data_IF_547704846895
#
_entry.id   IF_547704846895
#
_cell.length_a   1.000
_cell.length_b   1.000
_cell.length_c   1.000
_cell.angle_alpha   90.00
_cell.angle_beta   90.00
_cell.angle_gamma   90.00
#
_symmetry.space_group_name_H-M   'P 1'
#
loop_
_entity.id
_entity.type
_entity.pdbx_description
1 polymer ?
#
# COMPACT_ATOMS: atom_id res chain seq x y z
N UNK A 1 -57.54 22.19 68.57
CA UNK A 1 -56.77 21.70 69.60
C UNK A 1 -55.59 21.22 68.77
N UNK A 2 -54.46 22.37 68.69
CA UNK A 2 -53.03 22.34 68.62
C UNK A 2 -52.69 20.83 66.93
N UNK A 3 -51.70 20.85 66.15
CA UNK A 3 -51.07 21.73 65.60
C UNK A 3 -50.36 21.35 64.33
N UNK A 4 -49.82 21.97 63.46
CA UNK A 4 -49.47 22.30 61.77
C UNK A 4 -48.18 21.47 61.30
N UNK A 5 -48.11 21.67 60.25
CA UNK A 5 -46.77 21.42 59.01
C UNK A 5 -45.93 20.27 59.32
N UNK A 6 -45.98 19.87 58.00
CA UNK A 6 -44.92 20.09 56.69
C UNK A 6 -44.82 19.78 55.32
N UNK A 7 -44.84 20.46 54.31
CA UNK A 7 -44.36 19.72 53.28
C UNK A 7 -43.40 19.70 53.28
N UNK A 8 -42.82 18.78 51.79
CA UNK A 8 -42.23 19.29 50.62
C UNK A 8 -42.37 18.35 49.83
N UNK A 9 -42.46 18.91 48.50
CA UNK A 9 -41.56 19.41 47.51
C UNK A 9 -41.35 18.69 46.40
N UNK A 10 -41.81 18.74 44.92
CA UNK A 10 -41.54 17.90 43.80
C UNK A 10 -39.72 17.95 44.03
N UNK A 11 -40.01 16.42 43.18
CA UNK A 11 -38.62 15.93 41.84
C UNK A 11 -39.27 15.08 40.99
N UNK A 12 -39.84 15.84 39.73
CA UNK A 12 -39.49 15.43 38.26
C UNK A 12 -38.73 14.50 38.18
N UNK A 13 -39.03 13.17 38.21
CA UNK A 13 -38.12 11.98 37.65
C UNK A 13 -38.46 12.09 35.84
N UNK A 14 -37.17 12.99 35.55
CA UNK A 14 -37.39 12.74 33.58
C UNK A 14 -36.67 11.08 33.28
N UNK A 15 -37.08 10.52 33.10
CA UNK A 15 -36.98 9.02 32.71
C UNK A 15 -36.91 9.28 30.80
N UNK A 16 -35.44 9.49 30.65
CA UNK A 16 -35.04 9.72 29.15
C UNK A 16 -35.13 8.93 28.24
N UNK A 17 -35.72 9.86 27.48
CA UNK A 17 -36.06 8.57 25.71
C UNK A 17 -34.78 8.28 25.49
N UNK A 18 -34.27 7.12 25.59
CA UNK A 18 -33.24 6.70 24.97
C UNK A 18 -33.34 6.63 23.06
N UNK A 19 -32.77 7.95 22.81
CA UNK A 19 -32.59 8.21 21.10
C UNK A 19 -31.38 7.68 20.64
N UNK A 20 -31.78 6.71 19.64
CA UNK A 20 -31.14 5.78 19.11
C UNK A 20 -29.56 6.94 18.51
N UNK A 21 -28.50 6.11 19.14
CA UNK A 21 -27.12 7.31 18.92
C UNK A 21 -26.79 7.15 17.14
N UNK A 22 -26.46 8.58 16.42
CA UNK A 22 -26.33 8.55 15.24
C UNK A 22 -24.93 8.51 14.90
N UNK A 23 -25.29 6.69 13.64
CA UNK A 23 -24.63 5.79 13.19
C UNK A 23 -23.57 6.87 12.22
N UNK A 24 -22.42 6.45 13.01
CA UNK A 24 -21.26 7.21 12.49
C UNK A 24 -21.03 7.41 11.00
N UNK A 25 -20.85 7.95 10.06
CA UNK A 25 -20.97 7.90 8.44
C UNK A 25 -19.68 6.79 8.16
N UNK A 26 -20.01 5.83 8.08
CA UNK A 26 -19.12 4.87 7.36
C UNK A 26 -18.87 5.59 6.20
N UNK A 27 -17.36 6.32 6.48
CA UNK A 27 -16.30 6.47 5.03
C UNK A 27 -16.48 5.07 3.67
N UNK A 28 -17.44 5.13 3.21
CA UNK A 28 -17.89 4.32 1.95
C UNK A 28 -16.10 5.54 1.02
N UNK A 29 -15.17 5.07 0.89
CA UNK A 29 -14.01 6.06 -0.22
C UNK A 29 -14.87 5.39 -1.82
N UNK A 30 -16.03 7.17 -1.97
CA UNK A 30 -16.65 7.37 -3.22
C UNK A 30 -15.42 7.81 -3.78
N UNK A 31 -14.74 7.23 -4.55
CA UNK A 31 -13.49 7.10 -5.69
C UNK A 31 -14.99 8.59 -6.81
N UNK A 32 -14.43 9.68 -6.39
CA UNK A 32 -15.12 10.80 -6.94
C UNK A 32 -14.80 10.58 -7.93
N UNK A 33 -16.08 11.06 -9.26
CA UNK A 33 -15.94 10.95 -10.60
C UNK A 33 -14.83 12.26 -10.88
N UNK A 34 -14.40 13.08 -10.13
CA UNK A 34 -13.53 13.82 -10.56
C UNK A 34 -12.06 13.23 -10.42
N UNK A 35 -11.48 12.60 -9.90
CA UNK A 35 -10.30 11.78 -9.22
C UNK A 35 -10.08 11.00 -10.26
N UNK A 36 -10.77 10.60 -10.74
CA UNK A 36 -11.07 9.11 -12.60
C UNK A 36 -10.58 10.12 -13.67
N UNK A 37 -11.05 11.28 -13.35
CA UNK A 37 -11.01 12.68 -14.56
C UNK A 37 -9.50 13.01 -14.49
N UNK A 38 -9.00 13.76 -13.49
CA UNK A 38 -7.89 13.87 -12.91
C UNK A 38 -6.86 12.62 -13.28
N UNK A 39 -7.09 11.37 -13.07
CA UNK A 39 -6.18 10.13 -13.44
C UNK A 39 -6.27 10.15 -15.31
N UNK A 40 -7.24 10.12 -15.27
CA UNK A 40 -6.90 10.27 -17.23
C UNK A 40 -6.69 11.53 -17.85
N UNK A 41 -6.66 12.35 -17.24
CA UNK A 41 -6.02 13.51 -18.09
C UNK A 41 -4.27 13.64 -17.65
N UNK A 42 -3.80 12.93 -16.30
CA UNK A 42 -2.42 12.34 -16.29
C UNK A 42 -2.12 11.90 -16.98
N UNK A 43 -2.74 10.27 -17.34
CA UNK A 43 -2.51 9.30 -18.39
C UNK A 43 -2.51 9.73 -19.95
N UNK A 44 -3.22 10.67 -20.08
CA UNK A 44 -2.93 11.43 -21.94
C UNK A 44 -1.62 12.08 -22.04
N UNK A 45 -0.94 13.21 -20.88
CA UNK A 45 0.18 13.64 -21.28
C UNK A 45 1.15 12.72 -20.80
N UNK A 46 1.02 11.39 -19.72
CA UNK A 46 1.88 10.18 -19.90
C UNK A 46 2.28 9.74 -21.65
N UNK A 47 0.75 9.53 -22.40
CA UNK A 47 0.92 9.05 -23.56
C UNK A 47 1.83 9.78 -24.43
N UNK A 48 0.97 11.29 -24.59
CA UNK A 48 1.49 12.30 -25.28
C UNK A 48 3.11 12.22 -25.23
N UNK A 49 3.83 12.90 -24.07
CA UNK A 49 5.13 12.87 -23.60
C UNK A 49 5.68 12.12 -22.29
N UNK A 50 5.49 11.26 -21.70
CA UNK A 50 6.16 11.04 -20.95
C UNK A 50 7.38 11.76 -19.99
N UNK A 51 7.93 12.57 -20.51
CA UNK A 51 9.53 13.26 -20.35
C UNK A 51 8.93 14.75 -19.70
N UNK A 52 7.54 15.18 -19.92
CA UNK A 52 7.13 16.28 -19.87
C UNK A 52 6.24 15.65 -18.13
N UNK A 53 6.34 14.24 -17.37
CA UNK A 53 5.76 14.27 -16.05
C UNK A 53 7.14 14.63 -15.04
N UNK A 54 6.47 15.25 -14.23
CA UNK A 54 7.02 15.08 -12.52
C UNK A 54 7.32 13.77 -12.35
N UNK A 55 8.46 13.29 -11.03
CA UNK A 55 8.26 12.21 -10.42
C UNK A 55 7.15 12.01 -9.91
N UNK A 56 6.62 12.77 -8.94
CA UNK A 56 5.53 13.18 -8.20
C UNK A 56 3.90 12.26 -8.98
N UNK A 57 4.20 12.63 -10.42
CA UNK A 57 3.11 11.82 -11.16
C UNK A 57 3.43 10.88 -11.85
N UNK A 58 4.76 10.51 -11.79
CA UNK A 58 5.06 9.23 -12.20
C UNK A 58 4.70 7.63 -11.30
N UNK A 59 5.56 8.33 -9.85
CA UNK A 59 4.82 7.82 -8.73
C UNK A 59 3.10 7.60 -8.22
N UNK A 60 2.62 8.62 -9.09
CA UNK A 60 1.14 8.00 -8.82
C UNK A 60 0.72 7.28 -9.53
N UNK A 61 1.65 6.92 -10.91
CA UNK A 61 0.94 5.99 -11.84
C UNK A 61 1.64 4.59 -11.76
N UNK A 62 2.67 4.73 -11.20
CA UNK A 62 3.38 3.34 -10.67
C UNK A 62 2.85 2.97 -9.21
N UNK A 63 2.39 3.91 -8.63
CA UNK A 63 2.23 3.75 -7.15
C UNK A 63 3.41 3.50 -5.96
N UNK A 64 4.08 4.61 -6.20
CA UNK A 64 5.81 4.09 -5.71
C UNK A 64 5.66 5.34 -4.42
N UNK A 65 6.45 4.86 -3.55
CA UNK A 65 6.66 5.99 -2.37
C UNK A 65 7.20 7.48 -2.97
N UNK A 66 7.16 8.09 -2.29
CA UNK A 66 7.94 9.21 -2.79
C UNK A 66 9.42 9.40 -2.49
N UNK A 67 10.47 10.33 -3.09
CA UNK A 67 11.80 9.94 -2.91
C UNK A 67 12.05 9.96 -1.66
N UNK A 68 11.76 11.04 -0.70
CA UNK A 68 11.88 11.17 0.48
C UNK A 68 12.06 9.96 1.54
N UNK A 69 10.17 9.34 0.78
CA UNK A 69 10.29 7.68 1.96
C UNK A 69 11.08 6.65 1.10
N UNK A 70 11.30 6.26 0.00
CA UNK A 70 12.26 5.63 -0.66
C UNK A 70 13.48 5.46 -0.08
N UNK A 71 14.24 6.77 0.37
CA UNK A 71 15.58 6.99 0.67
C UNK A 71 15.51 6.33 2.24
N UNK A 72 14.46 6.75 2.91
CA UNK A 72 14.05 6.66 4.78
C UNK A 72 13.88 5.07 4.70
N UNK A 73 13.18 4.25 3.69
CA UNK A 73 13.33 2.72 3.66
C UNK A 73 14.08 2.38 3.02
N UNK A 74 15.10 2.38 2.34
CA UNK A 74 16.13 1.75 1.55
C UNK A 74 17.42 1.89 3.49
N UNK A 75 16.97 3.34 3.96
CA UNK A 75 18.31 3.08 5.12
C UNK A 75 17.68 1.91 6.12
N UNK A 76 16.40 1.82 6.39
CA UNK A 76 16.09 1.16 7.39
C UNK A 76 16.02 -0.28 7.29
N UNK A 77 15.39 -0.51 6.00
CA UNK A 77 15.19 -1.84 5.55
C UNK A 77 16.17 -2.48 4.90
N UNK A 78 17.23 -2.06 3.88
CA UNK A 78 18.65 -2.26 3.19
C UNK A 78 19.85 -2.37 4.00
N UNK A 79 20.05 -2.42 5.12
CA UNK A 79 20.83 -2.35 6.10
C UNK A 79 21.90 -1.08 5.58
N UNK A 80 21.20 0.26 5.40
CA UNK A 80 21.58 1.15 5.04
C UNK A 80 22.33 1.35 3.88
N UNK A 81 21.86 0.64 2.99
CA UNK A 81 22.60 0.61 1.25
C UNK A 81 21.36 1.89 0.76
N UNK A 82 21.47 2.96 -0.30
CA UNK A 82 21.00 3.42 -0.66
C UNK A 82 20.34 2.56 -1.87
N UNK A 83 19.10 3.41 -2.75
CA UNK A 83 18.61 2.60 -3.80
C UNK A 83 19.70 2.81 -5.11
N UNK A 84 20.54 3.78 -5.39
CA UNK A 84 21.29 3.70 -6.16
C UNK A 84 22.41 2.68 -6.23
N UNK A 85 22.52 2.17 -4.99
CA UNK A 85 23.55 0.93 -4.92
C UNK A 85 22.75 -0.32 -5.25
N UNK A 86 20.98 -0.49 -4.69
CA UNK A 86 20.29 -1.84 -5.08
C UNK A 86 20.42 -1.89 -6.62
N UNK A 87 20.51 -0.30 -7.10
CA UNK A 87 20.47 -0.74 -8.61
C UNK A 87 21.15 -1.42 -9.23
N UNK A 88 22.61 -0.54 -8.76
CA UNK A 88 23.99 -1.23 -9.37
C UNK A 88 24.25 -2.78 -8.59
N UNK A 89 23.78 -3.09 -7.37
CA UNK A 89 23.95 -4.75 -7.48
C UNK A 89 22.78 -5.10 -8.40
N UNK A 90 21.45 -4.98 -8.38
CA UNK A 90 20.49 -5.52 -9.23
C UNK A 90 21.16 -5.66 -10.81
N UNK A 91 21.60 -4.86 -11.31
CA UNK A 91 22.24 -4.73 -12.99
C UNK A 91 23.39 -5.69 -12.90
N UNK A 92 24.35 -5.89 -11.59
CA UNK A 92 25.88 -6.45 -12.11
C UNK A 92 25.36 -7.83 -11.41
N UNK A 93 24.67 -8.25 -9.83
CA UNK A 93 24.53 -9.29 -9.18
C UNK A 93 23.76 -9.45 -8.54
N UNK A 94 22.54 -9.65 -9.46
CA UNK A 94 20.90 -9.38 -8.89
C UNK A 94 20.87 -10.79 -7.60
N UNK A 95 21.75 -12.05 -7.72
CA UNK A 95 21.44 -13.41 -6.79
C UNK A 95 21.59 -12.60 -5.24
N UNK A 96 22.75 -11.77 -5.42
CA UNK A 96 23.28 -11.04 -3.89
C UNK A 96 22.23 -10.37 -3.30
N UNK A 97 20.84 -10.26 -4.40
CA UNK A 97 20.01 -9.38 -3.21
C UNK A 97 19.25 -10.12 -2.48
N UNK A 98 18.64 -9.77 -1.23
CA UNK A 98 17.69 -10.66 -0.59
C UNK A 98 16.29 -10.02 -1.07
N UNK A 99 15.36 -11.12 -0.37
CA UNK A 99 14.09 -10.71 -1.36
C UNK A 99 13.30 -9.44 -0.65
N UNK A 100 13.76 -8.57 0.27
CA UNK A 100 13.50 -7.42 1.01
C UNK A 100 14.43 -6.21 0.33
N UNK A 101 15.36 -6.17 -0.47
CA UNK A 101 16.07 -5.40 -1.00
C UNK A 101 15.74 -5.34 -2.27
N UNK A 102 15.24 -6.35 -3.11
CA UNK A 102 14.50 -6.86 -4.28
C UNK A 102 13.26 -5.78 -4.17
N UNK A 103 12.61 -6.29 -3.44
CA UNK A 103 10.92 -5.04 -3.10
C UNK A 103 10.97 -3.56 -3.21
N UNK A 104 12.69 -3.33 -2.28
CA UNK A 104 13.06 -2.30 -2.26
C UNK A 104 13.37 -2.07 -3.90
N UNK A 105 14.01 -2.24 -4.55
CA UNK A 105 13.93 -2.02 -6.39
C UNK A 105 13.09 -1.67 -7.29
N UNK A 106 11.81 -2.47 -6.71
CA UNK A 106 10.66 -2.60 -7.37
C UNK A 106 9.98 -1.47 -6.45
N UNK A 107 9.76 -1.00 -5.35
CA UNK A 107 9.46 -0.12 -4.97
C UNK A 107 8.24 -0.66 -4.21
N UNK A 108 7.86 -1.58 -3.44
CA UNK A 108 7.37 -2.20 -3.63
C UNK A 108 5.81 -1.79 -2.56
N UNK A 109 4.81 -1.62 -3.22
CA UNK A 109 3.65 -1.39 -2.36
C UNK A 109 3.72 -1.95 -0.34
N UNK A 110 4.25 -3.09 -0.50
CA UNK A 110 4.23 -3.56 1.01
C UNK A 110 4.78 -2.60 2.01
N UNK A 111 6.06 -1.94 1.54
CA UNK A 111 6.64 -1.49 1.91
C UNK A 111 5.85 0.55 2.25
N UNK A 112 4.86 0.93 1.06
CA UNK A 112 4.08 1.88 1.76
C UNK A 112 2.87 1.16 2.54
N UNK A 113 2.68 0.53 2.98
CA UNK A 113 1.78 0.18 3.55
C UNK A 113 2.32 0.00 5.31
N UNK A 114 3.37 -0.25 5.07
CA UNK A 114 4.17 -0.11 6.37
C UNK A 114 4.48 1.18 6.82
N UNK A 115 5.37 1.87 6.45
CA UNK A 115 5.65 3.57 6.07
C UNK A 115 3.94 4.18 6.64
N UNK A 116 2.96 4.36 6.21
CA UNK A 116 2.02 4.91 6.65
C UNK A 116 1.81 4.94 7.94
N UNK A 117 1.94 3.58 8.40
CA UNK A 117 1.07 2.89 9.62
C UNK A 117 2.39 3.78 10.48
N UNK A 118 3.86 3.56 10.30
CA UNK A 118 4.78 3.85 11.37
C UNK A 118 4.48 5.22 11.26
N UNK A 119 4.34 6.03 10.28
CA UNK A 119 3.92 7.43 10.57
C UNK A 119 2.56 7.98 11.49
N UNK A 120 1.54 7.03 11.07
CA UNK A 120 0.29 7.55 12.12
C UNK A 120 0.47 6.67 13.49
N UNK A 121 1.15 5.60 13.66
CA UNK A 121 0.97 4.87 15.33
C UNK A 121 2.49 4.38 15.49
N UNK A 122 4.23 4.97 15.70
CA UNK A 122 4.99 4.88 15.91
C UNK A 122 5.54 3.83 16.71
N UNK A 123 4.40 3.28 17.53
CA UNK A 123 4.46 3.01 19.03
C UNK A 123 4.15 1.70 19.16
N UNK A 124 3.47 1.55 18.50
CA UNK A 124 2.34 0.26 18.53
C UNK A 124 2.61 -1.17 17.56
N UNK A 125 2.66 -2.37 17.92
CA UNK A 125 2.96 -3.35 17.52
C UNK A 125 1.67 -3.44 16.36
N UNK A 126 1.92 -3.66 15.26
CA UNK A 126 0.67 -3.97 14.03
C UNK A 126 -0.47 -4.96 14.54
N UNK A 127 -1.36 -4.52 14.36
CA UNK A 127 -2.50 -5.70 14.17
C UNK A 127 -2.88 -5.49 12.96
N UNK A 128 -2.64 -7.35 13.24
CA UNK A 128 -2.97 -7.77 11.68
C UNK A 128 -3.69 -7.80 11.13
N UNK A 129 -5.06 -7.24 11.07
CA UNK A 129 -5.93 -7.56 10.75
C UNK A 129 -6.14 -5.53 9.47
N UNK A 130 -6.13 -5.12 10.63
CA UNK A 130 -5.90 -3.74 10.14
C UNK A 130 -4.36 -3.39 9.10
N UNK A 131 -3.55 -4.29 9.33
CA UNK A 131 -2.66 -4.32 7.60
C UNK A 131 -3.09 -5.29 6.66
N UNK A 132 -4.23 -6.32 6.99
CA UNK A 132 -4.58 -6.66 5.72
C UNK A 132 -5.81 -5.67 5.25
N UNK A 133 -6.66 -4.95 5.63
CA UNK A 133 -7.19 -3.65 5.24
C UNK A 133 -6.85 -2.98 5.14
N UNK A 134 -6.06 -2.46 5.18
CA UNK A 134 -5.06 -1.26 4.42
C UNK A 134 -4.32 -1.88 3.00
N UNK A 135 -3.86 -3.46 3.06
CA UNK A 135 -3.47 -3.86 1.79
C UNK A 135 -4.39 -4.01 1.21
N UNK A 136 -5.40 -4.37 1.77
CA UNK A 136 -6.99 -4.33 0.51
C UNK A 136 -7.18 -3.35 -0.21
N UNK A 137 -7.40 -2.49 1.05
CA UNK A 137 -7.87 -1.20 0.18
C UNK A 137 -6.91 -0.31 -0.69
N UNK A 138 -5.75 -0.06 -0.52
CA UNK A 138 -4.22 -0.22 -1.54
C UNK A 138 -4.52 -1.17 -2.89
N UNK A 139 -4.56 -2.10 -2.67
CA UNK A 139 -4.95 -3.25 -4.16
C UNK A 139 -6.33 -2.82 -4.94
N UNK A 140 -7.14 -2.84 -4.23
CA UNK A 140 -8.41 -2.06 -4.52
C UNK A 140 -8.24 -0.95 -5.23
N UNK A 141 -7.72 0.10 -4.70
CA UNK A 141 -7.35 1.44 -5.37
C UNK A 141 -5.94 1.21 -6.55
N UNK A 142 -5.27 0.58 -6.65
CA UNK A 142 -4.61 0.13 -7.95
C UNK A 142 -5.09 -0.38 -8.71
N UNK A 143 -6.32 -1.42 -8.60
CA UNK A 143 -7.07 -2.23 -9.52
C UNK A 143 -8.35 -1.02 -10.14
N UNK A 144 -8.97 -0.32 -9.21
CA UNK A 144 -9.39 0.97 -9.76
C UNK A 144 -8.70 1.68 -10.95
N UNK A 145 -7.18 2.00 -10.87
CA UNK A 145 -6.26 2.83 -11.41
C UNK A 145 -6.46 1.87 -12.48
N UNK A 146 -5.97 0.81 -12.86
CA UNK A 146 -5.74 -0.03 -14.10
C UNK A 146 -7.08 0.20 -14.99
N UNK A 147 -8.04 0.28 -14.55
CA UNK A 147 -9.67 0.05 -15.13
C UNK A 147 -9.80 1.59 -16.08
N UNK A 148 -8.74 2.38 -15.38
CA UNK A 148 -8.84 4.08 -16.45
C UNK A 148 -8.54 3.77 -17.90
N UNK A 149 -9.37 4.04 -18.63
CA UNK A 149 -8.62 4.29 -20.46
C UNK A 149 -7.55 4.67 -20.20
N UNK A 150 -6.61 4.50 -20.89
CA UNK A 150 -4.89 4.72 -21.62
C UNK A 150 -3.70 4.30 -20.10
N UNK A 151 -4.59 3.61 -19.23
CA UNK A 151 -3.50 3.02 -18.07
C UNK A 151 -2.58 2.15 -18.74
N UNK A 152 -2.34 1.42 -19.79
CA UNK A 152 -1.70 0.40 -20.31
C UNK A 152 -0.48 1.37 -20.56
N UNK A 153 -0.97 2.16 -21.54
CA UNK A 153 -0.37 2.93 -22.43
C UNK A 153 0.63 3.77 -21.62
N UNK A 154 0.12 4.86 -20.84
CA UNK A 154 0.10 5.19 -20.04
C UNK A 154 1.53 4.86 -19.00
N UNK A 155 1.49 3.48 -18.56
CA UNK A 155 2.65 2.89 -18.16
C UNK A 155 3.90 2.49 -18.84
N UNK A 156 3.20 1.96 -20.03
CA UNK A 156 3.81 1.15 -20.94
C UNK A 156 5.29 2.64 -21.79
N UNK A 157 4.36 4.02 -22.16
CA UNK A 157 5.02 5.26 -22.35
C UNK A 157 6.10 5.48 -21.08
N UNK A 158 5.78 5.63 -20.04
CA UNK A 158 6.92 5.85 -19.09
C UNK A 158 7.77 4.79 -18.40
N UNK A 159 7.15 3.80 -18.44
CA UNK A 159 8.12 2.90 -18.24
C UNK A 159 9.35 2.67 -19.70
N UNK A 160 8.88 3.15 -21.07
CA UNK A 160 9.81 3.46 -21.93
C UNK A 160 10.74 4.52 -22.08
N UNK A 161 9.99 5.68 -21.31
CA UNK A 161 11.19 6.90 -20.94
C UNK A 161 12.33 6.74 -19.78
N UNK A 162 12.38 5.26 -18.87
CA UNK A 162 13.36 5.03 -17.82
C UNK A 162 14.19 5.01 -18.45
N UNK A 163 15.72 4.98 -17.82
CA UNK A 163 16.96 4.63 -18.13
C UNK A 163 16.99 2.83 -18.15
N UNK A 164 18.05 3.03 -19.27
CA UNK A 164 17.93 1.12 -20.05
C UNK A 164 18.81 0.50 -18.63
N UNK A 165 19.67 1.17 -17.60
CA UNK A 165 20.17 0.65 -16.10
C UNK A 165 19.17 0.42 -15.45
N UNK A 166 18.21 1.09 -15.51
CA UNK A 166 17.14 1.00 -14.18
C UNK A 166 16.21 0.10 -14.75
N UNK A 167 15.78 -0.05 -16.07
CA UNK A 167 14.81 -0.73 -16.53
C UNK A 167 15.61 -1.86 -16.43
N UNK A 168 16.48 -2.62 -16.50
CA UNK A 168 17.33 -3.93 -16.55
C UNK A 168 17.50 -4.33 -15.23
N UNK A 169 17.83 -3.72 -13.88
CA UNK A 169 17.53 -3.57 -12.86
C UNK A 169 16.42 -4.41 -12.27
N UNK A 170 15.30 -3.54 -12.39
CA UNK A 170 13.68 -4.05 -12.09
C UNK A 170 13.44 -5.03 -13.08
N UNK A 171 13.90 -5.60 -14.18
CA UNK A 171 13.76 -6.68 -14.57
C UNK A 171 14.52 -7.83 -14.13
N UNK A 172 15.91 -7.68 -13.87
CA UNK A 172 16.97 -8.89 -12.87
C UNK A 172 15.91 -9.39 -11.66
N UNK A 173 15.72 -7.85 -10.98
CA UNK A 173 14.88 -8.47 -9.23
C UNK A 173 13.61 -8.91 -10.07
N UNK A 174 12.78 -8.85 -10.77
CA UNK A 174 11.41 -9.39 -11.15
C UNK A 174 12.11 -11.29 -11.37
N UNK A 175 12.94 -11.34 -11.51
CA UNK A 175 13.66 -12.42 -11.92
C UNK A 175 13.71 -13.42 -10.77
N UNK A 176 14.93 -12.74 -9.58
CA UNK A 176 14.83 -12.89 -8.58
C UNK A 176 14.39 -13.12 -7.82
N UNK A 177 13.28 -12.18 -7.60
CA UNK A 177 12.11 -12.78 -6.44
C UNK A 177 11.30 -13.93 -6.87
N UNK A 178 11.44 -13.78 -8.28
CA UNK A 178 10.43 -14.91 -8.40
C UNK A 178 11.56 -16.55 -8.29
N UNK A 179 12.68 -16.27 -8.36
CA UNK A 179 13.52 -17.50 -7.85
C UNK A 179 13.91 -17.65 -6.63
N UNK A 180 13.63 -17.10 -5.69
CA UNK A 180 13.81 -16.53 -4.06
C UNK A 180 12.01 -17.55 -3.69
N UNK A 181 11.01 -17.59 -4.04
CA UNK A 181 9.64 -17.54 -3.83
C UNK A 181 9.70 -19.71 -4.86
N UNK A 182 10.10 -19.45 -5.69
CA UNK A 182 9.88 -21.05 -6.01
C UNK A 182 11.20 -21.51 -5.17
N UNK A 183 12.31 -21.56 -4.10
CA UNK A 183 12.91 -21.63 -3.42
C UNK A 183 12.11 -21.89 -2.24
N UNK A 184 11.58 -20.88 -1.61
CA UNK A 184 10.74 -20.98 -0.31
C UNK A 184 9.74 -21.72 -0.58
N UNK A 185 8.80 -22.00 -2.02
CA UNK A 185 7.68 -22.85 -1.77
C UNK A 185 8.28 -24.48 -1.29
N UNK A 186 9.70 -24.57 -2.47
CA UNK A 186 10.48 -26.16 -2.75
C UNK A 186 10.65 -26.34 -1.00
N UNK A 187 11.34 -25.44 -0.51
CA UNK A 187 11.39 -25.64 0.77
C UNK A 187 10.10 -26.16 1.68
N UNK A 188 9.25 -24.91 1.91
CA UNK A 188 7.78 -25.37 1.69
C UNK A 188 7.29 -27.02 1.97
N UNK A 189 7.06 -27.38 0.95
CA UNK A 189 7.02 -28.73 0.16
C UNK A 189 7.90 -29.78 1.04
N UNK A 190 9.19 -29.18 1.20
CA UNK A 190 10.02 -30.19 1.79
C UNK A 190 10.05 -30.40 2.95
N UNK A 191 9.56 -29.30 4.13
CA UNK A 191 9.10 -29.49 5.19
C UNK A 191 7.81 -29.79 5.69
N UNK A 192 6.76 -29.74 4.74
CA UNK A 192 5.43 -30.19 4.94
C UNK A 192 4.70 -30.42 4.01
N UNK A 193 5.54 -31.69 3.65
CA UNK A 193 4.61 -32.91 2.00
C UNK A 193 3.35 -32.81 2.57
N UNK A 194 2.70 -31.88 1.46
CA UNK A 194 0.83 -32.51 1.84
C UNK A 194 0.40 -33.67 1.81
N UNK A 195 0.21 -34.23 2.66
CA UNK A 195 -0.20 -35.65 2.53
C UNK A 195 -1.72 -35.66 1.35
N UNK A 196 -0.99 -36.11 0.31
CA UNK A 196 -2.80 -36.11 -0.93
C UNK A 196 -3.10 -37.94 -0.01
N UNK A 197 -4.00 -37.10 0.53
CA UNK A 197 -5.44 -38.13 0.67
C UNK A 197 -5.75 -38.09 -0.91
N UNK A 198 -5.21 -39.58 -1.29
CA UNK A 198 -6.11 -39.91 -2.37
C UNK A 198 -7.25 -40.67 -1.72
N UNK A 199 -7.90 -39.64 -2.65
CA UNK A 199 -9.58 -40.71 -2.72
C UNK A 199 -9.43 -42.25 -3.10
N UNK A 200 -9.99 -42.93 -2.47
CA UNK A 200 -10.02 -44.22 -2.34
C UNK A 200 -11.52 -44.44 -3.40
#
# INVERSE_FOLDING_TARGET
>A
TLNPRHLPSLTTRRRRSVAPSPISPTMTSTTNNNDATDMEALYRRAVADASSLTQAEINLIFDWVSPEEDKYICRTKANGKTRAELIAIAATNPEQLTSVECLLVLRSTAFLIELRREAQNPNQPPDMMELIDGAQHFVRSVLTKRKIPLYSEAYQAIWNAFDDQERLAIIAVQDRLSQIRDEEWAEGNRKYPRRMQQPE
#
